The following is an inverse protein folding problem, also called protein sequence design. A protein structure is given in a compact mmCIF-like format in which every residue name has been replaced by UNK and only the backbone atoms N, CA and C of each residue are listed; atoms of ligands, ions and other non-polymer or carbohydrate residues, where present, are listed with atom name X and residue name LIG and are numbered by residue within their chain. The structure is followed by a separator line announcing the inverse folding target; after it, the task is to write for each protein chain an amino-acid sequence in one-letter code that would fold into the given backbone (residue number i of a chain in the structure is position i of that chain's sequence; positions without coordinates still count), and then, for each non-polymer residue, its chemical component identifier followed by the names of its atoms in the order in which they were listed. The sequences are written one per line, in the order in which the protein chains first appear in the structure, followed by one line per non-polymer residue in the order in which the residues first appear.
data_IF_945538532484
#
_entry.id   IF_945538532484
#
_cell.length_a   1.000
_cell.length_b   1.000
_cell.length_c   1.000
_cell.angle_alpha   90.00
_cell.angle_beta   90.00
_cell.angle_gamma   90.00
#
_symmetry.space_group_name_H-M   'P 1'
#
loop_
_entity.id
_entity.type
_entity.pdbx_description
1 polymer ?
#
# COMPACT_ATOMS: atom_id res chain seq x y z
N UNK A 1 42.56 -1.62 2.82
CA UNK A 1 41.38 -0.30 2.45
C UNK A 1 40.01 -1.19 1.98
N UNK A 2 39.47 -1.65 2.89
CA UNK A 2 38.37 -2.07 2.53
C UNK A 2 37.51 -1.74 1.34
N UNK A 3 37.40 -2.48 0.07
CA UNK A 3 36.85 -1.47 -1.07
C UNK A 3 35.49 -1.98 -0.99
N UNK A 4 34.77 -0.94 -1.07
CA UNK A 4 33.26 -1.13 -1.41
C UNK A 4 32.74 -1.89 -1.80
N UNK A 5 31.83 -2.55 -1.63
CA UNK A 5 30.74 -3.27 -2.75
C UNK A 5 30.88 -2.59 -4.08
N UNK A 6 30.55 -1.37 -4.31
CA UNK A 6 30.35 -0.53 -5.18
C UNK A 6 31.72 -0.67 -6.27
N UNK A 7 32.77 -0.17 -5.53
CA UNK A 7 33.72 0.07 -5.71
C UNK A 7 34.34 -1.33 -6.72
N UNK A 8 33.97 -2.84 -6.13
CA UNK A 8 34.33 -4.04 -6.66
C UNK A 8 33.38 -4.14 -7.71
N UNK A 9 31.85 -3.56 -7.66
CA UNK A 9 31.53 -3.85 -8.68
C UNK A 9 31.85 -2.83 -10.44
N UNK A 10 32.15 -1.80 -9.97
CA UNK A 10 32.76 -1.08 -10.84
C UNK A 10 34.11 -1.61 -11.59
N UNK A 11 35.40 -2.06 -10.97
CA UNK A 11 35.80 -2.91 -11.38
C UNK A 11 35.57 -3.86 -12.43
N UNK A 12 34.83 -5.10 -11.79
CA UNK A 12 34.34 -5.78 -12.47
C UNK A 12 33.51 -5.33 -14.44
N UNK A 13 32.82 -4.51 -13.61
CA UNK A 13 32.39 -4.03 -15.11
C UNK A 13 33.21 -3.07 -16.47
N UNK A 14 34.94 -2.60 -15.99
CA UNK A 14 35.70 -2.41 -16.70
C UNK A 14 36.36 -3.46 -17.52
N UNK A 15 36.06 -4.67 -17.13
CA UNK A 15 36.59 -5.57 -17.81
C UNK A 15 35.34 -6.72 -18.94
N UNK A 16 33.91 -6.38 -18.53
CA UNK A 16 33.02 -6.82 -19.20
C UNK A 16 32.74 -5.97 -20.54
N UNK A 17 32.10 -6.82 -21.43
CA UNK A 17 31.47 -6.62 -23.06
C UNK A 17 30.60 -4.85 -22.89
N UNK A 18 30.70 -4.09 -23.43
CA UNK A 18 29.80 -3.18 -23.58
C UNK A 18 28.48 -3.47 -22.91
N UNK A 19 27.67 -2.33 -22.14
CA UNK A 19 26.43 -2.52 -22.12
C UNK A 19 25.73 -2.23 -23.29
N UNK A 20 24.79 -3.28 -23.98
CA UNK A 20 24.02 -3.02 -25.52
C UNK A 20 22.46 -3.35 -24.97
N UNK A 21 21.71 -3.36 -26.25
CA UNK A 21 20.11 -3.64 -26.24
C UNK A 21 20.33 -5.26 -26.16
N UNK A 22 20.96 -5.67 -26.99
CA UNK A 22 20.80 -7.35 -26.60
C UNK A 22 21.62 -7.90 -25.57
N UNK A 23 22.20 -7.33 -24.75
CA UNK A 23 22.72 -7.77 -23.40
C UNK A 23 21.71 -7.55 -21.69
N UNK A 24 20.83 -6.56 -22.32
CA UNK A 24 19.97 -6.39 -21.25
C UNK A 24 19.31 -7.89 -20.84
N UNK A 25 18.85 -7.92 -19.63
CA UNK A 25 18.08 -9.14 -18.85
C UNK A 25 17.16 -8.45 -17.91
N UNK A 26 16.05 -9.19 -17.68
CA UNK A 26 15.14 -8.93 -16.55
C UNK A 26 16.23 -9.77 -15.68
N UNK A 27 15.86 -8.71 -14.15
CA UNK A 27 15.90 -9.40 -12.90
C UNK A 27 15.79 -10.66 -13.05
N UNK A 28 16.52 -11.77 -12.09
CA UNK A 28 16.04 -13.15 -12.31
C UNK A 28 14.60 -13.20 -11.33
N UNK A 29 13.16 -13.38 -11.83
CA UNK A 29 12.13 -13.73 -11.27
C UNK A 29 11.66 -12.69 -11.54
N UNK A 30 11.96 -11.65 -12.16
CA UNK A 30 10.63 -10.16 -12.33
C UNK A 30 9.75 -10.56 -12.78
N UNK A 31 10.10 -11.36 -14.03
CA UNK A 31 9.20 -11.97 -15.36
C UNK A 31 8.16 -13.04 -14.37
N UNK A 32 7.03 -12.78 -14.43
CA UNK A 32 5.79 -13.29 -13.67
C UNK A 32 5.25 -14.78 -14.65
N UNK A 33 5.27 -14.41 -15.88
CA UNK A 33 4.94 -15.49 -16.88
C UNK A 33 6.06 -16.57 -16.71
N UNK A 34 6.23 -17.38 -16.80
CA UNK A 34 7.60 -17.88 -17.13
C UNK A 34 6.79 -19.30 -18.12
N UNK A 35 6.62 -20.26 -19.33
CA UNK A 35 6.44 -20.88 -20.03
C UNK A 35 5.70 -21.93 -19.09
N UNK A 36 5.93 -22.45 -17.80
CA UNK A 36 5.60 -23.72 -17.13
C UNK A 36 4.35 -23.08 -16.39
N UNK A 37 3.58 -21.76 -16.65
CA UNK A 37 2.31 -21.15 -16.02
C UNK A 37 1.52 -21.65 -17.06
N UNK A 38 1.73 -22.27 -18.12
CA UNK A 38 0.48 -23.26 -19.12
C UNK A 38 0.34 -24.11 -17.86
N UNK A 39 -1.38 -24.18 -17.28
CA UNK A 39 -2.05 -24.73 -16.46
C UNK A 39 -1.88 -26.57 -17.15
N UNK A 40 -0.37 -27.46 -16.99
CA UNK A 40 -0.29 -28.64 -17.79
C UNK A 40 0.26 -29.92 -16.50
N UNK A 41 -0.70 -30.90 -16.66
CA UNK A 41 0.03 -32.37 -15.69
C UNK A 41 -1.24 -31.51 -14.62
N UNK A 42 -0.80 -32.17 -13.35
CA UNK A 42 -1.57 -32.63 -12.18
C UNK A 42 -2.61 -31.04 -12.10
N UNK A 43 -1.45 -29.87 -12.69
CA UNK A 43 -2.32 -28.74 -12.00
C UNK A 43 -3.65 -28.30 -12.83
N UNK A 44 -3.77 -29.08 -13.88
CA UNK A 44 -4.93 -28.68 -14.63
C UNK A 44 -6.13 -29.34 -14.31
N UNK A 45 -5.80 -30.48 -13.86
CA UNK A 45 -6.74 -32.08 -13.47
C UNK A 45 -7.18 -31.15 -12.38
N UNK A 46 -6.08 -30.61 -10.90
CA UNK A 46 -7.12 -30.03 -9.99
C UNK A 46 -7.84 -28.71 -10.01
N UNK A 47 -7.49 -28.04 -10.93
CA UNK A 47 -8.53 -26.42 -11.63
C UNK A 47 -9.49 -27.16 -12.19
N UNK A 48 -9.66 -28.67 -12.81
CA UNK A 48 -10.53 -28.48 -14.22
C UNK A 48 -10.86 -29.92 -14.00
N UNK A 49 -11.83 -30.38 -12.89
CA UNK A 49 -12.55 -32.08 -12.06
C UNK A 49 -13.43 -32.31 -13.55
N UNK A 50 -12.91 -33.69 -13.70
CA UNK A 50 -12.97 -34.21 -14.91
C UNK A 50 -15.03 -34.24 -15.14
N UNK A 51 -15.81 -33.48 -14.20
CA UNK A 51 -17.12 -33.58 -14.00
C UNK A 51 -17.65 -32.42 -12.81
N UNK A 52 -19.25 -31.83 -12.99
CA UNK A 52 -19.37 -31.39 -12.15
C UNK A 52 -19.40 -29.74 -12.10
N UNK A 53 -20.21 -29.36 -11.70
CA UNK A 53 -20.23 -27.56 -11.91
C UNK A 53 -18.78 -26.55 -12.09
N UNK A 54 -18.15 -27.37 -10.94
CA UNK A 54 -16.60 -26.70 -11.35
C UNK A 54 -16.25 -26.82 -12.57
N UNK A 55 -16.20 -27.94 -13.03
CA UNK A 55 -15.81 -28.36 -14.76
C UNK A 55 -16.35 -27.39 -15.72
N UNK A 56 -18.20 -27.21 -15.57
CA UNK A 56 -18.59 -26.41 -16.30
C UNK A 56 -18.59 -24.60 -16.17
N UNK A 57 -17.72 -24.21 -15.85
CA UNK A 57 -17.13 -22.67 -14.85
C UNK A 57 -18.22 -22.49 -13.71
N UNK A 58 -19.25 -23.30 -13.75
CA UNK A 58 -20.64 -22.94 -12.59
C UNK A 58 -20.38 -22.82 -11.14
N UNK A 59 -19.34 -21.83 -10.67
CA UNK A 59 -19.06 -21.72 -9.07
C UNK A 59 -20.45 -21.33 -8.71
N UNK A 60 -20.62 -21.65 -7.99
CA UNK A 60 -21.74 -20.87 -7.16
C UNK A 60 -21.00 -19.61 -6.32
N UNK A 61 -21.84 -18.72 -6.11
CA UNK A 61 -22.16 -17.06 -5.86
C UNK A 61 -21.20 -17.77 -4.28
N UNK A 62 -20.10 -16.20 -3.74
CA UNK A 62 -19.59 -16.38 -2.76
C UNK A 62 -20.44 -16.24 -1.72
N UNK A 63 -20.56 -17.10 -0.45
CA UNK A 63 -21.14 -16.99 0.70
C UNK A 63 -22.04 -18.08 0.28
N UNK A 64 -22.34 -19.22 -0.52
CA UNK A 64 -23.67 -19.93 -0.68
C UNK A 64 -22.77 -21.09 -0.38
N UNK A 65 -23.84 -21.84 0.65
CA UNK A 65 -23.33 -23.17 1.99
C UNK A 65 -23.80 -24.35 1.77
N UNK A 66 -24.55 -24.11 -0.08
CA UNK A 66 -25.20 -25.78 0.08
C UNK A 66 -26.46 -26.16 -0.43
N UNK A 67 -27.10 -25.03 0.27
CA UNK A 67 -28.70 -24.78 0.39
C UNK A 67 -29.06 -24.49 2.07
N UNK A 68 -28.19 -24.23 2.81
CA UNK A 68 -28.88 -24.02 4.16
C UNK A 68 -28.34 -22.70 3.93
N UNK A 69 -29.31 -21.52 5.25
CA UNK A 69 -28.83 -20.47 5.26
C UNK A 69 -27.66 -19.95 5.61
N UNK A 70 -27.29 -19.12 4.29
CA UNK A 70 -25.81 -18.73 4.79
C UNK A 70 -24.88 -17.90 6.20
N UNK A 71 -24.03 -18.07 6.24
CA UNK A 71 -23.56 -17.24 7.70
C UNK A 71 -23.85 -16.07 7.85
N UNK A 72 -23.62 -15.29 6.82
CA UNK A 72 -24.06 -13.56 6.68
C UNK A 72 -25.55 -13.22 6.91
N UNK A 73 -26.33 -14.22 6.52
CA UNK A 73 -27.46 -13.63 6.65
C UNK A 73 -28.25 -14.42 8.09
N UNK A 74 -27.24 -15.69 8.98
CA UNK A 74 -27.48 -16.14 10.14
C UNK A 74 -27.54 -14.58 11.11
N UNK A 75 -26.75 -13.78 10.93
CA UNK A 75 -26.56 -12.86 11.72
C UNK A 75 -27.44 -11.60 11.89
N UNK A 76 -27.82 -11.15 12.66
CA UNK A 76 -29.70 -9.85 12.45
C UNK A 76 -28.48 -8.81 12.22
N UNK A 77 -29.88 -7.81 11.41
CA UNK A 77 -28.91 -6.89 10.79
C UNK A 77 -28.78 -5.60 12.32
N UNK A 78 -27.36 -5.42 12.20
CA UNK A 78 -27.05 -4.08 13.25
C UNK A 78 -26.38 -3.18 12.35
N UNK A 79 -27.04 -2.15 12.43
CA UNK A 79 -26.40 -0.72 11.73
C UNK A 79 -24.88 0.01 12.00
N UNK A 80 -23.71 -0.64 12.30
CA UNK A 80 -22.78 -0.26 12.49
C UNK A 80 -22.44 0.82 11.64
N UNK A 81 -22.20 0.80 9.76
CA UNK A 81 -22.01 1.73 8.81
C UNK A 81 -23.44 2.65 8.54
N UNK A 82 -24.19 2.79 9.13
CA UNK A 82 -25.47 3.65 9.06
C UNK A 82 -24.73 5.52 9.25
N UNK A 83 -25.36 5.63 8.15
CA UNK A 83 -24.56 6.89 7.53
C UNK A 83 -23.17 7.44 8.04
N UNK A 84 -22.18 6.26 7.45
CA UNK A 84 -21.04 6.32 7.66
C UNK A 84 -20.10 7.07 6.61
N UNK A 85 -20.95 7.01 5.22
CA UNK A 85 -20.73 8.44 4.42
C UNK A 85 -20.67 9.94 4.95
N UNK A 86 -22.28 9.96 5.72
CA UNK A 86 -22.25 11.15 6.07
C UNK A 86 -21.02 11.93 7.29
N UNK A 87 -20.42 10.98 7.73
CA UNK A 87 -19.42 10.99 9.02
C UNK A 87 -18.29 11.84 8.40
N UNK A 88 -18.23 12.92 9.29
CA UNK A 88 -17.06 13.90 9.20
C UNK A 88 -15.80 12.81 9.43
N UNK A 89 -13.99 13.23 8.69
CA UNK A 89 -13.29 12.51 8.96
C UNK A 89 -11.89 13.41 9.11
N UNK A 90 -11.19 13.30 10.02
CA UNK A 90 -10.28 14.21 10.30
C UNK A 90 -8.51 13.63 10.29
N UNK A 91 -7.91 13.23 9.65
CA UNK A 91 -6.98 12.43 9.30
C UNK A 91 -5.88 13.12 10.61
N UNK A 92 -5.22 11.90 11.30
CA UNK A 92 -4.12 12.31 12.37
C UNK A 92 -3.32 13.16 12.34
N UNK A 93 -2.67 14.06 12.98
CA UNK A 93 -1.48 14.69 12.79
C UNK A 93 -1.03 14.64 14.14
N UNK A 94 0.33 13.99 14.34
CA UNK A 94 0.91 14.01 15.87
C UNK A 94 2.08 15.13 15.85
N UNK A 95 2.34 15.65 17.12
CA UNK A 95 3.04 16.66 17.61
C UNK A 95 4.58 16.05 17.03
N UNK A 96 4.45 14.61 17.65
CA UNK A 96 6.04 14.16 16.84
C UNK A 96 6.69 14.37 15.47
N UNK A 97 4.75 13.92 14.78
CA UNK A 97 5.41 14.26 13.39
C UNK A 97 5.64 15.75 12.72
N UNK A 98 4.87 16.59 13.45
CA UNK A 98 4.50 17.83 13.63
C UNK A 98 6.34 18.70 13.78
N UNK A 99 6.57 18.42 14.92
CA UNK A 99 8.29 18.63 15.74
C UNK A 99 9.12 18.01 14.34
N UNK A 100 9.08 16.88 13.90
CA UNK A 100 9.76 16.17 12.60
C UNK A 100 10.21 17.43 11.67
N UNK A 101 8.52 17.61 10.92
CA UNK A 101 8.46 18.61 10.07
C UNK A 101 9.03 20.12 9.97
N UNK A 102 8.85 20.63 11.93
CA UNK A 102 10.04 21.72 11.61
C UNK A 102 11.20 21.65 11.58
N UNK A 103 11.87 20.71 12.45
CA UNK A 103 13.40 20.35 12.57
C UNK A 103 13.95 19.88 11.23
N UNK A 104 13.03 19.13 10.36
CA UNK A 104 13.28 19.25 8.84
C UNK A 104 13.47 20.33 8.02
N UNK A 105 13.00 21.51 8.65
CA UNK A 105 13.21 22.87 7.95
C UNK A 105 11.95 22.60 6.79
N UNK A 106 10.40 22.20 6.69
CA UNK A 106 9.43 22.33 5.96
C UNK A 106 8.65 23.06 6.19
N UNK A 107 8.63 23.12 7.58
CA UNK A 107 7.37 23.87 7.85
C UNK A 107 7.94 24.81 8.72
N UNK A 108 7.86 26.39 8.58
CA UNK A 108 7.78 27.35 9.19
C UNK A 108 7.45 27.84 10.44
N UNK A 109 7.60 27.77 11.75
CA UNK A 109 7.50 28.07 13.05
C UNK A 109 6.75 29.10 13.39
N UNK A 110 7.61 30.38 12.20
CA UNK A 110 7.38 31.67 12.75
C UNK A 110 6.33 32.36 11.88
N UNK A 111 5.61 31.29 10.99
CA UNK A 111 4.34 31.69 10.02
C UNK A 111 3.16 31.00 10.42
N UNK A 112 2.02 31.50 10.38
CA UNK A 112 0.88 30.54 10.73
C UNK A 112 0.87 29.27 10.01
N UNK A 113 0.31 28.05 10.82
CA UNK A 113 0.80 26.58 9.74
C UNK A 113 -0.86 26.24 9.37
N UNK A 114 -1.09 26.86 8.46
CA UNK A 114 -2.62 26.81 7.64
C UNK A 114 -2.71 25.07 7.33
N UNK A 115 -3.75 24.49 6.35
CA UNK A 115 -3.82 23.51 5.88
C UNK A 115 -3.22 23.50 4.74
N UNK A 116 -2.95 24.73 4.03
CA UNK A 116 -2.24 24.80 2.68
C UNK A 116 -0.68 24.58 2.85
N UNK A 117 -0.33 25.22 4.07
CA UNK A 117 1.09 24.54 4.62
C UNK A 117 1.66 23.70 4.84
N UNK A 118 0.13 22.78 5.34
CA UNK A 118 0.35 21.24 5.76
C UNK A 118 0.90 20.50 4.17
N UNK A 119 -0.18 20.62 3.47
CA UNK A 119 -0.34 20.22 2.19
C UNK A 119 0.85 20.38 0.96
N UNK A 120 1.21 21.50 1.56
CA UNK A 120 2.73 21.80 1.10
C UNK A 120 3.78 20.81 0.73
N UNK A 121 3.65 20.36 2.10
CA UNK A 121 5.24 19.86 2.97
C UNK A 121 4.90 18.01 1.86
N UNK A 122 3.90 17.18 1.39
CA UNK A 122 3.63 16.26 0.72
C UNK A 122 3.75 14.93 1.63
N UNK A 123 3.67 15.27 2.64
CA UNK A 123 4.08 14.38 4.08
C UNK A 123 2.98 13.73 4.27
N UNK A 124 1.61 15.50 4.78
CA UNK A 124 0.25 15.41 4.80
C UNK A 124 -0.69 15.25 3.73
N UNK A 125 -1.14 14.60 3.50
CA UNK A 125 -2.16 14.83 2.65
C UNK A 125 -4.07 14.75 3.04
N UNK A 126 -4.52 15.57 2.52
CA UNK A 126 -6.10 15.71 2.89
C UNK A 126 -7.04 15.31 1.34
N UNK A 127 -7.80 14.40 0.98
CA UNK A 127 -8.42 13.91 0.44
C UNK A 127 -10.00 13.94 0.23
N UNK A 128 -10.17 15.54 -0.09
CA UNK A 128 -11.81 15.78 0.50
C UNK A 128 -13.14 14.73 -0.30
N UNK A 129 -12.60 13.71 -1.23
CA UNK A 129 -13.31 12.68 -1.60
C UNK A 129 -13.33 11.90 -0.76
N UNK A 130 -12.45 11.48 0.25
CA UNK A 130 -12.75 10.83 1.06
C UNK A 130 -13.44 11.37 2.58
N UNK A 131 -14.06 12.38 1.94
CA UNK A 131 -14.56 13.13 3.48
C UNK A 131 -13.74 13.28 4.56
N UNK A 132 -12.39 14.22 4.13
CA UNK A 132 -11.39 14.80 5.02
C UNK A 132 -12.25 15.80 5.25
N UNK A 133 -12.37 17.17 6.47
CA UNK A 133 -13.38 17.76 6.83
C UNK A 133 -12.08 18.67 7.35
N UNK A 134 -10.82 18.28 7.83
CA UNK A 134 -9.92 18.92 8.52
C UNK A 134 -8.77 18.30 8.66
N UNK A 135 -8.13 18.59 9.87
CA UNK A 135 -6.73 17.44 10.79
C UNK A 135 -7.19 17.36 12.21
N UNK A 136 -6.62 16.23 12.17
CA UNK A 136 -7.22 16.15 13.99
C UNK A 136 -5.74 16.29 14.57
N UNK A 137 -5.05 16.81 15.52
CA UNK A 137 -3.99 17.08 16.32
C UNK A 137 -4.08 16.33 17.64
N UNK A 138 -2.89 15.19 17.35
CA UNK A 138 -3.08 14.17 18.48
C UNK A 138 -2.01 14.78 19.52
N UNK A 139 -2.10 14.54 20.24
CA UNK A 139 -1.32 14.75 21.78
C UNK A 139 0.14 13.87 21.24
N UNK A 140 0.13 12.68 20.62
CA UNK A 140 1.43 12.06 20.72
C UNK A 140 2.74 12.55 20.64
N UNK A 141 3.84 12.11 21.18
CA UNK A 141 5.09 12.94 21.40
C UNK A 141 5.06 14.41 22.13
N UNK A 142 4.12 14.56 23.04
CA UNK A 142 3.95 15.83 23.40
C UNK A 142 4.90 16.40 24.67
N UNK A 143 5.86 15.47 24.76
CA UNK A 143 6.81 15.58 26.00
C UNK A 143 8.24 15.92 25.12
N UNK A 144 8.32 15.86 24.36
CA UNK A 144 9.53 16.27 23.38
C UNK A 144 9.17 17.18 22.52
N UNK A 145 7.91 18.26 22.45
CA UNK A 145 7.34 18.62 21.78
C UNK A 145 7.92 19.92 21.72
N UNK A 146 9.12 20.99 21.35
CA UNK A 146 9.55 22.14 21.73
C UNK A 146 10.00 22.83 20.51
N UNK A 147 9.28 23.96 20.51
CA UNK A 147 9.04 25.12 19.45
C UNK A 147 9.65 26.14 19.57
N UNK A 148 10.77 26.57 19.49
CA UNK A 148 11.13 27.96 19.49
C UNK A 148 11.04 28.80 18.69
N UNK A 149 10.10 29.76 19.35
CA UNK A 149 9.36 30.94 18.48
C UNK A 149 10.48 32.16 18.21
#
# INVERSE_FOLDING_TARGET
MSSSVTERALQILRYLPRVSISNLRDTPGSTYVTAGMKIRGQRYQALHPHKGSKQRMGYARLGFEGGQSPFYLKIPMENYNEKHHLRRQYPPLSLKQLQLLIDLGRVDPKQPIDLATLCNTKIYDITPMERHFGVQLTAEGIDNFKVCT
#
